data_IF_208554863999
#
_entry.id   IF_208554863999
#
_cell.length_a   1.000
_cell.length_b   1.000
_cell.length_c   1.000
_cell.angle_alpha   90.00
_cell.angle_beta   90.00
_cell.angle_gamma   90.00
#
_symmetry.space_group_name_H-M   'P 1'
#
loop_
_entity.id
_entity.type
_entity.pdbx_description
1 polymer ?
#
# COMPACT_ATOMS: atom_id res chain seq x y z
N UNK A 1 49.63 -5.98 -19.62
CA UNK A 1 48.77 -5.59 -19.30
C UNK A 1 48.10 -5.64 -19.20
N UNK A 2 47.78 -5.84 -18.97
CA UNK A 2 47.05 -5.57 -18.71
C UNK A 2 46.06 -5.41 -18.08
N UNK A 3 45.93 -5.28 -18.38
CA UNK A 3 44.95 -4.90 -18.06
C UNK A 3 44.35 -5.19 -17.43
N UNK A 4 43.85 -5.58 -17.30
CA UNK A 4 43.06 -5.63 -16.78
C UNK A 4 42.11 -5.16 -15.93
N UNK A 5 42.49 -4.95 -15.89
CA UNK A 5 42.14 -5.06 -15.86
C UNK A 5 40.82 -4.48 -15.02
N UNK A 6 40.88 -4.70 -15.42
CA UNK A 6 40.55 -3.90 -15.39
C UNK A 6 39.73 -4.49 -14.73
N UNK A 7 39.16 -4.47 -15.09
CA UNK A 7 38.12 -4.53 -15.01
C UNK A 7 37.51 -4.75 -14.91
N UNK A 8 37.54 -4.54 -13.96
CA UNK A 8 36.90 -4.65 -13.32
C UNK A 8 36.41 -4.44 -12.34
N UNK A 9 36.50 -4.06 -12.87
CA UNK A 9 36.09 -3.22 -12.19
C UNK A 9 35.24 -3.56 -12.64
N UNK A 10 35.04 -3.04 -12.65
CA UNK A 10 34.19 -2.90 -12.74
C UNK A 10 33.29 -2.93 -13.00
N UNK A 11 32.91 -3.40 -12.71
CA UNK A 11 32.22 -3.50 -12.62
C UNK A 11 31.21 -4.06 -12.10
N UNK A 12 31.31 -4.05 -11.53
CA UNK A 12 30.04 -4.32 -10.46
C UNK A 12 29.93 -3.29 -9.63
N UNK A 13 30.14 -2.47 -10.56
CA UNK A 13 29.72 -1.67 -9.98
C UNK A 13 28.27 -0.81 -10.53
N UNK A 14 27.92 -1.62 -11.51
CA UNK A 14 27.25 -1.15 -12.50
C UNK A 14 26.25 -1.90 -12.24
N UNK A 15 26.30 -2.58 -11.33
CA UNK A 15 24.96 -3.18 -11.11
C UNK A 15 24.36 -2.14 -9.86
N UNK A 16 23.45 -1.99 -10.51
CA UNK A 16 22.69 -0.60 -9.05
C UNK A 16 21.87 -1.28 -8.48
N UNK A 17 22.39 -1.33 -7.14
CA UNK A 17 21.59 -2.11 -5.86
C UNK A 17 20.21 -1.66 -6.06
N UNK A 18 19.17 -2.21 -5.74
CA UNK A 18 17.88 -2.15 -4.87
C UNK A 18 17.60 -1.58 -4.25
N UNK A 19 16.95 0.26 -4.60
CA UNK A 19 16.77 0.94 -3.37
C UNK A 19 15.80 0.63 -2.52
N UNK A 20 16.13 0.96 -1.24
CA UNK A 20 15.43 -0.18 -0.12
C UNK A 20 14.30 0.89 0.02
N UNK A 21 13.90 1.79 -0.32
CA UNK A 21 12.78 2.42 -0.22
C UNK A 21 11.59 2.26 -1.18
N UNK A 22 12.36 1.68 -2.22
CA UNK A 22 11.48 0.94 -3.80
C UNK A 22 10.70 -0.54 -3.16
N UNK A 23 9.15 0.35 -3.37
CA UNK A 23 8.63 -1.65 -3.02
C UNK A 23 7.99 -1.22 -4.35
N UNK A 24 7.24 -3.07 -4.77
CA UNK A 24 6.46 -3.32 -5.78
C UNK A 24 4.84 -2.48 -5.63
N UNK A 25 4.73 -1.77 -6.50
CA UNK A 25 3.07 -1.67 -6.47
C UNK A 25 2.30 -2.40 -7.16
N UNK A 26 0.95 -3.01 -6.43
CA UNK A 26 0.35 -4.16 -7.02
C UNK A 26 -1.08 -3.49 -6.76
N UNK A 27 -1.72 -4.39 -8.00
CA UNK A 27 -3.98 -4.06 -7.84
C UNK A 27 -3.82 -4.81 -5.98
N UNK A 28 -4.93 -3.68 -5.99
CA UNK A 28 -5.85 -4.39 -4.65
C UNK A 28 -6.38 -6.33 -4.88
N UNK A 29 -6.37 -6.66 -6.57
CA UNK A 29 -7.23 -7.79 -6.58
C UNK A 29 -6.04 -9.04 -6.32
N UNK A 30 -4.56 -8.63 -6.35
CA UNK A 30 -3.63 -9.28 -6.51
C UNK A 30 -3.07 -9.05 -5.17
N UNK A 31 -3.61 -8.42 -3.81
CA UNK A 31 -2.74 -8.19 -2.44
C UNK A 31 -2.75 -9.75 -2.20
N UNK A 32 -3.79 -10.69 -1.81
CA UNK A 32 -3.69 -11.65 -1.43
C UNK A 32 -2.75 -12.14 -2.17
N UNK A 33 -1.90 -12.79 -3.02
CA UNK A 33 -0.69 -13.34 -3.13
C UNK A 33 0.47 -12.20 -2.95
N UNK A 34 0.79 -11.54 -2.29
CA UNK A 34 1.84 -11.28 -1.74
C UNK A 34 1.98 -10.67 -0.25
N UNK A 35 0.97 -11.60 0.27
CA UNK A 35 0.87 -11.65 2.19
C UNK A 35 2.41 -11.45 2.83
N UNK A 36 2.55 -10.80 3.16
CA UNK A 36 4.29 -11.06 3.65
C UNK A 36 5.19 -9.72 3.53
N UNK A 37 4.82 -9.12 2.41
CA UNK A 37 5.83 -8.78 1.61
C UNK A 37 5.02 -6.79 1.60
N UNK A 38 5.80 -5.99 1.80
CA UNK A 38 5.93 -4.47 1.95
C UNK A 38 6.24 -4.43 0.31
N UNK A 39 4.88 -3.61 0.07
CA UNK A 39 4.33 -3.29 -1.04
C UNK A 39 3.53 -1.75 -1.38
N UNK A 40 2.97 -1.66 -2.56
CA UNK A 40 2.07 -0.45 -2.42
C UNK A 40 0.95 -0.84 -3.18
N UNK A 41 -0.26 -1.38 -2.43
CA UNK A 41 -1.32 -1.62 -2.65
C UNK A 41 -2.16 -0.29 -3.25
N UNK A 42 -2.18 -0.81 -4.68
CA UNK A 42 -3.66 0.58 -5.61
C UNK A 42 -4.95 -0.19 -5.81
N UNK A 43 -5.85 0.72 -5.40
CA UNK A 43 -7.03 0.40 -6.15
C UNK A 43 -7.85 1.29 -5.88
N UNK A 44 -9.47 1.51 -6.16
CA UNK A 44 -10.76 1.89 -6.34
C UNK A 44 -11.05 1.97 -4.64
N UNK A 45 -10.96 3.02 -3.91
CA UNK A 45 -11.76 2.97 -2.52
C UNK A 45 -12.85 2.85 -2.69
N UNK A 46 -13.98 1.91 -2.24
CA UNK A 46 -15.03 1.92 -1.97
C UNK A 46 -15.77 2.50 -1.02
N UNK A 47 -15.38 2.38 -0.24
CA UNK A 47 -16.45 3.13 1.06
C UNK A 47 -14.76 3.14 2.67
N UNK A 48 -15.48 3.87 3.01
CA UNK A 48 -14.46 3.80 4.52
C UNK A 48 -15.76 3.70 5.63
N UNK A 49 -14.90 2.29 6.16
CA UNK A 49 -15.80 2.11 7.35
C UNK A 49 -15.03 2.46 8.94
N UNK A 50 -16.11 3.58 9.30
CA UNK A 50 -15.16 3.51 10.91
C UNK A 50 -15.87 2.71 12.06
N UNK A 51 -15.23 2.67 13.31
CA UNK A 51 -16.11 2.14 14.54
C UNK A 51 -16.07 2.77 15.62
N UNK A 52 -17.19 2.85 16.62
CA UNK A 52 -17.35 4.05 17.48
C UNK A 52 -15.97 4.07 18.20
N UNK A 53 -15.19 2.88 17.92
CA UNK A 53 -13.77 3.24 19.16
C UNK A 53 -12.75 3.37 18.09
N UNK A 54 -12.63 4.35 17.55
CA UNK A 54 -11.86 4.94 16.87
C UNK A 54 -11.22 4.44 15.33
N UNK A 55 -11.38 3.01 15.36
CA UNK A 55 -10.89 2.05 14.15
C UNK A 55 -11.45 2.82 12.64
N UNK A 56 -10.88 2.27 11.91
CA UNK A 56 -11.28 2.89 10.55
C UNK A 56 -10.72 1.95 9.47
N UNK A 57 -11.60 1.34 8.31
CA UNK A 57 -11.20 0.75 7.34
C UNK A 57 -11.10 1.31 6.20
N UNK A 58 -10.43 1.27 5.08
CA UNK A 58 -10.42 1.85 3.66
C UNK A 58 -10.62 0.59 3.23
N UNK A 59 -12.06 0.55 2.31
CA UNK A 59 -12.36 -0.74 2.00
C UNK A 59 -11.96 -0.80 0.34
N UNK A 60 -11.73 -1.73 -0.05
CA UNK A 60 -11.26 -1.56 -2.03
C UNK A 60 -11.46 -2.90 -2.47
N UNK A 61 -12.24 -2.74 -3.52
CA UNK A 61 -13.13 -3.62 -4.38
C UNK A 61 -14.57 -4.08 -4.21
N UNK A 62 -15.08 -3.70 -2.74
CA UNK A 62 -16.49 -4.03 -2.20
C UNK A 62 -16.30 -3.52 -1.01
N UNK A 63 -17.59 -3.64 -0.50
CA UNK A 63 -17.93 -2.73 1.03
C UNK A 63 -17.52 -3.88 2.12
N UNK A 64 -17.72 -3.21 3.16
CA UNK A 64 -17.04 -4.30 4.23
C UNK A 64 -18.21 -4.80 4.69
N UNK A 65 -18.43 -6.13 5.03
CA UNK A 65 -17.01 -7.21 5.09
C UNK A 65 -16.76 -7.50 4.01
N UNK A 66 -16.86 -7.62 3.07
CA UNK A 66 -16.43 -8.09 1.09
C UNK A 66 -16.03 -7.77 0.88
N UNK A 67 -14.87 -6.91 1.30
CA UNK A 67 -13.89 -5.75 0.74
C UNK A 67 -12.46 -7.05 0.20
N UNK A 68 -12.06 -6.51 -1.02
CA UNK A 68 -11.01 -7.80 -1.19
C UNK A 68 -9.47 -7.19 -0.69
N UNK A 69 -9.67 -5.92 -0.01
CA UNK A 69 -8.31 -5.66 0.62
C UNK A 69 -8.46 -4.43 1.13
N UNK A 70 -7.93 -4.41 2.32
CA UNK A 70 -8.59 -3.08 3.45
C UNK A 70 -7.29 -2.23 3.85
N UNK A 71 -7.29 -1.31 4.19
CA UNK A 71 -6.13 -0.27 4.96
C UNK A 71 -6.96 -0.18 6.52
N UNK A 72 -6.36 -1.14 7.61
CA UNK A 72 -6.60 -0.60 8.38
C UNK A 72 -6.08 0.39 9.32
N UNK A 73 -7.28 0.89 9.61
CA UNK A 73 -6.44 2.39 10.76
C UNK A 73 -6.85 2.13 11.96
N UNK A 74 -5.65 1.45 12.90
CA UNK A 74 -6.21 1.95 14.68
C UNK A 74 -6.58 3.29 14.98
N UNK A 75 -6.96 2.96 16.37
CA UNK A 75 -7.40 4.14 16.71
C UNK A 75 -6.64 5.30 17.07
N UNK A 76 -5.17 4.70 17.78
CA UNK A 76 -4.19 5.25 18.00
C UNK A 76 -3.28 6.24 17.10
N UNK A 77 -3.75 6.01 15.69
CA UNK A 77 -2.93 6.28 14.65
C UNK A 77 -2.75 7.95 14.46
N UNK A 78 -3.67 8.21 15.05
CA UNK A 78 -3.76 9.77 15.07
C UNK A 78 -4.17 10.14 14.08
N UNK A 79 -4.66 8.85 12.87
CA UNK A 79 -5.47 9.70 11.83
C UNK A 79 -7.00 9.73 11.59
N UNK A 80 -7.30 10.87 11.31
CA UNK A 80 -8.84 11.69 11.89
C UNK A 80 -10.00 10.84 10.66
N UNK A 81 -11.05 10.67 10.76
CA UNK A 81 -12.23 10.52 10.04
C UNK A 81 -12.28 11.31 8.99
N UNK A 82 -12.04 12.33 8.88
CA UNK A 82 -12.17 13.89 7.89
C UNK A 82 -10.86 13.23 7.19
N UNK A 83 -10.12 13.21 7.24
CA UNK A 83 -8.48 12.57 6.77
C UNK A 83 -9.00 11.37 5.83
N UNK A 84 -9.82 10.53 6.32
CA UNK A 84 -9.77 9.25 5.46
C UNK A 84 -11.63 9.51 4.53
N UNK A 85 -12.32 10.03 4.96
CA UNK A 85 -13.61 9.87 4.27
C UNK A 85 -13.75 10.21 3.52
N UNK A 86 -12.74 11.35 3.18
CA UNK A 86 -12.61 11.94 1.55
C UNK A 86 -12.20 11.16 0.95
N UNK A 87 -11.72 9.97 1.12
CA UNK A 87 -10.82 8.98 -0.17
C UNK A 87 -12.00 8.25 -0.59
N UNK A 88 -13.45 7.99 -0.12
CA UNK A 88 -14.27 7.50 -0.86
C UNK A 88 -14.17 7.58 -2.48
N UNK A 89 -14.41 6.21 -3.00
CA UNK A 89 -14.49 7.22 -4.44
C UNK A 89 -13.10 7.28 -5.59
N UNK A 90 -11.81 7.45 -4.68
CA UNK A 90 -10.83 7.60 -5.25
C UNK A 90 -10.19 6.67 -5.46
N UNK A 91 -8.56 6.69 -6.40
CA UNK A 91 -7.75 5.60 -6.29
C UNK A 91 -6.52 5.90 -5.48
N UNK A 92 -6.50 5.33 -4.89
CA UNK A 92 -5.59 5.21 -3.77
C UNK A 92 -4.57 3.86 -3.73
N UNK A 93 -3.16 4.43 -2.96
CA UNK A 93 -2.20 3.16 -2.57
C UNK A 93 -1.98 3.31 -1.10
N UNK A 94 -2.12 2.07 -0.58
CA UNK A 94 -1.55 1.88 0.49
C UNK A 94 -0.42 1.02 0.59
N UNK A 95 0.60 1.88 1.51
CA UNK A 95 2.09 1.04 1.46
C UNK A 95 2.03 0.75 2.65
N UNK A 96 2.93 -0.71 2.95
CA UNK A 96 2.90 -1.51 3.79
C UNK A 96 3.01 -3.21 3.76
N UNK A 97 3.34 -3.31 4.98
CA UNK A 97 3.29 -5.13 4.54
C UNK A 97 1.92 -5.83 5.15
N UNK A 98 1.44 -6.62 3.96
CA UNK A 98 -0.04 -6.88 3.66
C UNK A 98 0.25 -8.28 4.81
N UNK A 99 -1.00 -8.23 5.56
CA UNK A 99 -1.59 -8.92 6.79
C UNK A 99 -2.53 -9.24 6.14
N UNK A 100 -2.85 -11.02 6.84
CA UNK A 100 -4.21 -11.55 6.93
C UNK A 100 -4.62 -11.64 7.57
N UNK A 101 -6.19 -11.03 8.06
CA UNK A 101 -7.17 -10.78 8.94
C UNK A 101 -8.57 -11.33 8.66
N UNK A 102 -8.84 -12.21 9.05
CA UNK A 102 -9.37 -13.76 9.10
C UNK A 102 -10.08 -13.79 7.29
N UNK A 103 -8.66 -14.33 6.62
CA UNK A 103 -8.60 -14.05 5.68
C UNK A 103 -8.15 -14.02 4.32
N UNK A 104 -8.52 -12.44 4.37
CA UNK A 104 -8.60 -10.68 3.97
C UNK A 104 -7.35 -9.79 4.09
N UNK A 105 -6.59 -9.92 2.83
CA UNK A 105 -5.35 -8.99 2.85
C UNK A 105 -5.68 -8.05 3.26
N UNK A 106 -4.59 -7.58 4.39
CA UNK A 106 -4.93 -5.75 4.79
C UNK A 106 -3.88 -5.18 5.13
N UNK A 107 -3.34 -4.24 5.12
CA UNK A 107 -2.13 -3.30 5.49
C UNK A 107 -2.47 -2.58 6.84
N UNK A 108 -2.18 -2.53 7.52
CA UNK A 108 -2.12 -1.84 9.00
C UNK A 108 -1.48 -0.24 8.69
N UNK A 109 -2.16 0.91 8.96
CA UNK A 109 -1.94 2.40 8.32
C UNK A 109 -1.67 2.53 9.84
N UNK A 110 -0.62 3.43 10.34
CA UNK A 110 0.00 3.68 11.37
C UNK A 110 0.33 5.36 11.15
N UNK A 111 0.31 5.79 9.71
CA UNK A 111 1.12 7.08 9.38
C UNK A 111 -0.07 7.61 8.40
N UNK A 112 -0.35 8.67 8.28
CA UNK A 112 -1.28 9.58 7.15
C UNK A 112 -0.02 9.51 5.41
N UNK A 113 1.57 9.38 5.75
CA UNK A 113 1.90 8.94 4.59
C UNK A 113 2.09 7.59 4.26
N UNK A 114 1.52 6.60 4.82
CA UNK A 114 1.63 5.32 3.96
C UNK A 114 0.46 5.58 2.97
N UNK A 115 -0.93 6.62 3.09
CA UNK A 115 -1.45 6.50 1.69
C UNK A 115 -1.28 7.45 1.26
N UNK A 116 -1.83 7.23 -0.48
CA UNK A 116 -0.93 7.74 -1.39
C UNK A 116 -2.31 8.26 -2.45
N UNK A 117 -2.71 9.59 -2.53
CA UNK A 117 -4.12 9.55 -3.77
C UNK A 117 -3.29 9.77 -5.07
N UNK A 118 -3.98 8.88 -5.61
CA UNK A 118 -3.44 8.87 -7.32
C UNK A 118 -4.12 9.53 -8.01
N UNK A 119 -4.98 9.19 -8.12
CA UNK A 119 -6.17 10.41 -8.89
C UNK A 119 -7.92 10.27 -8.67
N UNK A 120 -8.13 11.51 -9.18
CA UNK A 120 -9.71 11.22 -8.76
C UNK A 120 -10.62 10.57 -10.29
N UNK A 121 -11.59 9.54 -9.31
CA UNK A 121 -12.01 8.47 -10.31
C UNK A 121 -12.40 9.50 -11.58
N UNK A 122 -13.15 10.34 -10.87
CA UNK A 122 -13.85 11.42 -12.13
C UNK A 122 -12.58 11.67 -12.97
N UNK A 123 -10.87 11.61 -13.18
CA UNK A 123 -10.01 11.88 -14.02
C UNK A 123 -10.12 11.76 -15.08
N UNK A 124 -10.54 10.44 -15.12
CA UNK A 124 -10.38 9.65 -16.48
C UNK A 124 -11.50 9.78 -17.24
#
# INVERSE_FOLDING_TARGET
>A
MRPFFAFLGLLFCFWTPIRADEQAVIKDSDAIRYVGRYVEVCGLVVSVTTSPFGTAFINFGREYPNQIFAGFIPADSGITADQITKLQGKNVGIVGTIELHKGKPEIKIMSIYQIVVLSSKSAE
#
